data_IF_019069365257
#
_entry.id   IF_019069365257
#
_cell.length_a   1.000
_cell.length_b   1.000
_cell.length_c   1.000
_cell.angle_alpha   90.00
_cell.angle_beta   90.00
_cell.angle_gamma   90.00
#
_symmetry.space_group_name_H-M   'P 1'
#
loop_
_entity.id
_entity.type
_entity.pdbx_description
1 polymer ?
#
# COMPACT_ATOMS: atom_id res chain seq x y z
N UNK A 1 -15.73 11.38 -28.97
CA UNK A 1 -16.28 10.35 -27.87
C UNK A 1 -15.45 8.39 -28.10
N UNK A 2 -15.17 8.24 -28.81
CA UNK A 2 -14.40 7.00 -28.82
C UNK A 2 -12.83 6.75 -28.58
N UNK A 3 -12.41 7.64 -28.63
CA UNK A 3 -10.77 7.85 -27.88
C UNK A 3 -11.42 7.61 -26.37
N UNK A 4 -12.00 8.68 -25.95
CA UNK A 4 -12.01 8.69 -24.22
C UNK A 4 -12.82 7.43 -23.59
N UNK A 5 -13.54 7.36 -24.59
CA UNK A 5 -14.02 5.25 -23.93
C UNK A 5 -12.93 4.38 -24.02
N UNK A 6 -11.78 4.46 -25.48
CA UNK A 6 -10.91 4.07 -24.98
C UNK A 6 -9.56 3.86 -24.26
N UNK A 7 -9.84 5.53 -23.49
CA UNK A 7 -8.57 5.93 -22.33
C UNK A 7 -9.46 5.08 -21.10
N UNK A 8 -10.19 5.42 -21.17
CA UNK A 8 -11.15 4.70 -19.95
C UNK A 8 -11.12 4.02 -19.62
N UNK A 9 -11.20 3.00 -21.17
CA UNK A 9 -11.28 1.45 -21.24
C UNK A 9 -10.23 0.51 -20.68
N UNK A 10 -8.71 1.34 -21.28
CA UNK A 10 -7.90 1.20 -21.08
C UNK A 10 -7.44 1.19 -19.42
N UNK A 11 -7.56 2.41 -19.13
CA UNK A 11 -7.69 2.69 -17.67
C UNK A 11 -8.11 1.54 -16.53
N UNK A 12 -9.42 1.39 -16.89
CA UNK A 12 -10.28 0.43 -16.27
C UNK A 12 -9.89 -0.87 -16.03
N UNK A 13 -9.28 -1.38 -17.35
CA UNK A 13 -8.88 -2.55 -16.97
C UNK A 13 -7.60 -2.96 -16.43
N UNK A 14 -6.66 -1.55 -16.34
CA UNK A 14 -5.27 -1.67 -15.96
C UNK A 14 -5.76 -1.36 -14.37
N UNK A 15 -6.78 -0.41 -14.03
CA UNK A 15 -6.88 -0.48 -12.39
C UNK A 15 -7.70 -1.71 -11.80
N UNK A 16 -8.67 -2.78 -12.87
CA UNK A 16 -8.94 -3.71 -12.84
C UNK A 16 -7.99 -4.86 -12.07
N UNK A 17 -6.78 -4.68 -12.77
CA UNK A 17 -5.44 -5.60 -12.27
C UNK A 17 -4.83 -4.69 -11.08
N UNK A 18 -4.85 -4.29 -10.99
CA UNK A 18 -4.18 -3.39 -10.17
C UNK A 18 -5.00 -4.01 -8.53
N UNK A 19 -6.07 -3.77 -8.15
CA UNK A 19 -7.04 -4.38 -7.33
C UNK A 19 -6.86 -5.77 -6.93
N UNK A 20 -6.18 -6.49 -7.89
CA UNK A 20 -6.42 -7.89 -7.94
C UNK A 20 -5.32 -8.31 -7.15
N UNK A 21 -3.95 -7.93 -7.56
CA UNK A 21 -2.47 -8.71 -6.32
C UNK A 21 -2.05 -7.71 -5.20
N UNK A 22 -3.05 -6.51 -4.88
CA UNK A 22 -3.58 -6.07 -3.79
C UNK A 22 -4.57 -5.60 -3.58
N UNK A 23 -5.74 -7.07 -3.55
CA UNK A 23 -6.74 -7.19 -2.35
C UNK A 23 -6.70 -6.63 -1.41
N UNK A 24 -7.45 -5.89 -0.76
CA UNK A 24 -7.31 -5.72 0.29
C UNK A 24 -7.37 -6.87 1.47
N UNK A 25 -7.95 -7.69 0.88
CA UNK A 25 -8.24 -9.48 1.54
C UNK A 25 -6.36 -10.12 1.68
N UNK A 26 -6.21 -10.00 0.61
CA UNK A 26 -4.55 -10.55 0.76
C UNK A 26 -3.81 -9.78 1.80
N UNK A 27 -3.59 -8.19 2.07
CA UNK A 27 -2.83 -8.16 2.57
C UNK A 27 -3.25 -8.74 4.51
N UNK A 28 -4.55 -8.44 4.51
CA UNK A 28 -5.14 -8.34 5.15
C UNK A 28 -5.19 -9.97 5.95
N UNK A 29 -5.42 -10.62 5.42
CA UNK A 29 -5.14 -12.29 5.27
C UNK A 29 -3.70 -12.67 5.85
N UNK A 30 -2.81 -12.17 5.50
CA UNK A 30 -1.64 -12.51 5.17
C UNK A 30 -0.91 -11.92 6.43
N UNK A 31 -1.13 -10.18 7.17
CA UNK A 31 -1.32 -10.35 7.81
C UNK A 31 -1.71 -10.71 9.43
N UNK A 32 -3.02 -11.12 9.18
CA UNK A 32 -3.89 -12.13 10.37
C UNK A 32 -3.11 -13.34 10.23
N UNK A 33 -2.50 -13.89 9.74
CA UNK A 33 -1.89 -15.39 9.98
C UNK A 33 -1.01 -14.88 10.38
N UNK A 34 0.55 -13.85 9.85
CA UNK A 34 1.39 -13.66 10.93
C UNK A 34 1.23 -13.45 12.11
N UNK A 35 0.18 -12.37 12.41
CA UNK A 35 -0.35 -11.98 13.79
C UNK A 35 -0.64 -13.09 14.65
N UNK A 36 -1.65 -13.89 13.96
CA UNK A 36 -1.90 -14.86 14.48
C UNK A 36 -0.79 -16.21 15.25
N UNK A 37 0.23 -16.13 14.39
CA UNK A 37 1.15 -16.86 14.69
C UNK A 37 2.41 -16.09 15.88
N UNK A 38 2.59 -14.66 15.58
CA UNK A 38 3.11 -14.51 16.36
C UNK A 38 2.91 -13.87 17.74
N UNK A 39 1.25 -13.60 18.20
CA UNK A 39 0.40 -13.62 19.05
C UNK A 39 0.10 -14.72 20.18
N UNK A 40 0.03 -15.89 18.97
CA UNK A 40 -0.31 -17.27 19.77
C UNK A 40 1.19 -18.43 20.04
N UNK A 41 1.83 -17.57 19.82
CA UNK A 41 3.45 -18.18 19.75
C UNK A 41 3.56 -19.44 20.88
N UNK A 42 3.74 -18.93 22.36
CA UNK A 42 3.32 -20.22 23.58
C UNK A 42 2.54 -21.15 23.12
N UNK A 43 0.96 -21.15 23.25
CA UNK A 43 0.74 -21.98 22.70
C UNK A 43 0.67 -22.62 21.75
N UNK A 44 1.50 -22.39 21.00
CA UNK A 44 1.42 -23.19 19.34
C UNK A 44 2.99 -23.91 19.64
N UNK A 45 3.76 -23.62 20.50
CA UNK A 45 4.93 -24.15 21.12
C UNK A 45 4.86 -25.33 21.53
N UNK A 46 3.36 -25.09 22.73
CA UNK A 46 3.17 -26.14 23.61
C UNK A 46 2.16 -27.20 22.83
N UNK A 47 1.33 -26.58 22.46
CA UNK A 47 0.53 -27.54 21.12
C UNK A 47 1.58 -28.64 20.17
N UNK A 48 2.73 -28.29 19.51
CA UNK A 48 3.23 -29.02 19.28
C UNK A 48 4.44 -30.03 19.97
N UNK A 49 5.00 -29.33 21.05
CA UNK A 49 5.04 -30.20 22.30
C UNK A 49 4.58 -31.52 22.67
N UNK A 50 3.30 -31.21 22.99
CA UNK A 50 2.34 -32.30 23.37
C UNK A 50 1.98 -33.28 22.41
N UNK A 51 1.93 -32.55 21.19
CA UNK A 51 1.05 -33.59 20.45
C UNK A 51 2.40 -34.38 19.47
N UNK A 52 4.33 -33.97 20.04
CA UNK A 52 4.98 -34.42 19.25
C UNK A 52 5.54 -35.79 20.27
N UNK A 53 4.86 -36.00 21.89
CA UNK A 53 5.39 -36.63 22.74
C UNK A 53 3.73 -37.65 22.99
N UNK A 54 2.95 -37.15 22.62
CA UNK A 54 1.41 -38.31 22.54
C UNK A 54 1.66 -39.14 21.74
N UNK A 55 2.00 -40.59 23.12
CA UNK A 55 1.91 -41.97 22.54
C UNK A 55 0.80 -42.20 22.34
N UNK A 56 -0.12 -41.84 22.21
CA UNK A 56 -1.58 -42.11 21.04
C UNK A 56 -1.65 -42.06 19.93
N UNK A 57 -0.81 -40.98 19.31
CA UNK A 57 -0.09 -40.61 17.87
C UNK A 57 0.42 -41.70 17.23
N UNK A 58 0.60 -41.41 15.63
CA UNK A 58 1.43 -42.13 14.81
C UNK A 58 2.63 -41.49 14.91
N UNK A 59 3.56 -42.60 14.57
CA UNK A 59 5.27 -41.95 14.21
C UNK A 59 5.61 -41.21 13.57
N UNK A 60 4.26 -40.95 12.65
CA UNK A 60 4.77 -39.90 11.37
C UNK A 60 3.96 -38.67 12.06
N UNK A 61 3.15 -38.60 12.41
CA UNK A 61 2.20 -37.31 13.10
C UNK A 61 3.25 -36.28 14.20
N UNK A 62 4.06 -37.90 15.10
CA UNK A 62 4.70 -37.29 16.10
C UNK A 62 5.59 -36.91 15.76
N UNK A 63 6.48 -37.05 14.59
CA UNK A 63 7.47 -36.49 13.95
C UNK A 63 7.19 -34.97 12.81
N UNK A 64 6.45 -35.49 12.79
CA UNK A 64 5.90 -33.67 12.25
C UNK A 64 5.78 -32.41 13.18
N UNK A 65 5.17 -32.93 13.85
CA UNK A 65 4.97 -31.74 15.07
C UNK A 65 6.59 -31.76 16.05
N UNK A 66 7.35 -32.12 15.88
CA UNK A 66 8.76 -32.58 16.24
C UNK A 66 9.41 -31.68 15.31
N UNK A 67 9.37 -31.80 14.10
CA UNK A 67 9.73 -30.88 13.12
C UNK A 67 9.05 -29.31 13.16
N UNK A 68 7.80 -29.59 13.69
CA UNK A 68 7.13 -27.66 13.34
C UNK A 68 7.64 -27.01 14.43
N UNK A 69 7.45 -28.02 15.69
CA UNK A 69 8.65 -27.56 16.79
C UNK A 69 9.42 -27.01 16.66
N UNK A 70 10.53 -27.65 16.22
CA UNK A 70 11.93 -26.98 15.34
C UNK A 70 12.00 -26.39 15.10
N UNK A 71 11.49 -26.07 13.93
CA UNK A 71 10.71 -24.99 13.03
C UNK A 71 10.73 -23.57 13.58
N UNK A 72 9.67 -24.00 14.26
CA UNK A 72 8.83 -22.26 15.67
C UNK A 72 10.08 -22.23 16.19
N UNK A 73 10.58 -22.97 17.20
CA UNK A 73 12.23 -22.39 18.10
C UNK A 73 12.91 -22.08 16.93
N UNK A 74 13.25 -22.13 15.56
CA UNK A 74 14.39 -21.51 15.11
C UNK A 74 14.54 -19.91 15.57
N UNK A 75 15.65 -19.43 15.69
CA UNK A 75 15.93 -18.18 15.40
C UNK A 75 15.94 -17.50 14.31
N UNK A 76 16.06 -18.11 13.21
CA UNK A 76 16.18 -17.66 11.85
C UNK A 76 14.64 -17.53 11.45
N UNK A 77 13.62 -18.46 12.04
CA UNK A 77 12.05 -18.52 12.34
C UNK A 77 11.75 -17.35 12.47
N UNK A 78 11.95 -17.15 13.64
CA UNK A 78 11.65 -15.89 14.43
C UNK A 78 12.17 -14.42 13.75
N UNK A 79 13.41 -14.23 13.24
CA UNK A 79 13.54 -13.20 12.50
C UNK A 79 13.04 -12.96 11.09
N UNK A 80 12.76 -13.94 10.05
CA UNK A 80 11.94 -13.72 9.41
C UNK A 80 10.41 -13.21 9.68
N UNK A 81 9.42 -14.41 10.64
CA UNK A 81 7.99 -13.92 10.84
C UNK A 81 8.38 -12.19 11.71
N UNK A 82 9.22 -12.23 12.30
CA UNK A 82 9.67 -10.09 12.97
C UNK A 82 9.35 -9.60 11.40
N UNK A 83 10.21 -9.76 10.91
CA UNK A 83 10.61 -8.78 9.74
C UNK A 83 9.20 -8.63 8.79
N UNK A 84 8.27 -10.08 8.84
CA UNK A 84 6.98 -9.81 7.57
C UNK A 84 6.19 -9.39 8.29
N UNK A 85 6.13 -9.19 10.25
CA UNK A 85 5.13 -8.19 11.08
C UNK A 85 5.13 -7.41 10.66
N UNK A 86 6.75 -6.63 11.06
CA UNK A 86 6.75 -5.22 10.62
C UNK A 86 6.32 -4.80 9.41
N UNK A 87 6.69 -4.85 8.37
CA UNK A 87 6.02 -5.14 6.76
C UNK A 87 4.73 -5.45 7.00
N UNK A 88 4.07 -6.03 7.18
CA UNK A 88 2.65 -6.52 6.98
C UNK A 88 1.87 -5.41 7.85
N UNK A 89 2.18 -4.70 9.09
CA UNK A 89 2.22 -3.87 9.44
C UNK A 89 1.63 -2.63 8.69
N UNK A 90 2.91 -2.25 8.36
CA UNK A 90 3.26 -1.04 7.80
C UNK A 90 1.86 -1.40 6.21
N UNK A 91 2.13 -2.53 5.56
CA UNK A 91 1.14 -2.60 4.75
C UNK A 91 -0.56 -2.25 4.63
N UNK A 92 -0.93 -3.00 6.10
CA UNK A 92 -2.21 -3.11 6.64
C UNK A 92 -2.80 -1.72 7.27
N UNK A 93 -1.89 -0.95 7.81
CA UNK A 93 -2.41 0.16 8.24
C UNK A 93 -2.46 1.63 6.73
N UNK A 94 -1.76 1.55 5.64
CA UNK A 94 -1.67 2.14 4.23
C UNK A 94 -2.68 1.52 4.13
N UNK A 95 -3.50 0.30 3.63
CA UNK A 95 -4.45 -0.14 3.06
C UNK A 95 -5.73 0.73 3.61
N UNK A 96 -5.68 0.44 5.05
CA UNK A 96 -6.87 1.12 6.03
C UNK A 96 -7.21 2.29 5.63
N UNK A 97 -6.09 3.44 5.50
CA UNK A 97 -5.83 4.85 5.33
C UNK A 97 -6.44 4.84 3.83
N UNK A 98 -5.97 4.20 2.90
CA UNK A 98 -6.71 4.25 1.56
C UNK A 98 -8.13 4.00 1.08
N UNK A 99 -8.98 3.02 2.06
CA UNK A 99 -9.81 2.58 2.23
C UNK A 99 -11.02 3.78 2.77
N UNK A 100 -10.60 5.08 3.40
CA UNK A 100 -11.04 6.09 3.63
C UNK A 100 -11.89 6.61 2.17
N UNK A 101 -13.21 6.35 1.99
CA UNK A 101 -13.72 7.47 0.97
C UNK A 101 -13.08 8.90 0.92
N UNK A 102 -13.12 9.56 1.76
CA UNK A 102 -12.72 11.09 1.87
C UNK A 102 -11.18 11.27 0.88
N UNK A 103 -10.54 10.38 0.70
CA UNK A 103 -8.47 10.78 0.29
C UNK A 103 -9.00 10.57 -1.33
N UNK A 104 -8.67 12.34 -1.30
CA UNK A 104 -8.09 12.42 -2.81
C UNK A 104 -6.74 11.94 -3.47
N UNK A 105 -7.02 11.40 -4.44
CA UNK A 105 -5.71 11.13 -5.90
C UNK A 105 -4.38 11.63 -4.85
N UNK A 106 -4.16 12.63 -4.82
CA UNK A 106 -3.03 13.31 -4.85
C UNK A 106 -2.47 13.33 -3.23
N UNK A 107 -3.39 13.08 -2.19
CA UNK A 107 -3.58 12.77 -0.97
C UNK A 107 -2.68 11.23 -0.74
N UNK A 108 -4.09 10.11 -1.35
CA UNK A 108 -3.51 8.79 -1.16
C UNK A 108 -1.92 8.41 -1.93
N UNK A 109 -1.35 9.31 -3.32
CA UNK A 109 -0.16 9.50 -3.66
C UNK A 109 0.48 9.59 -2.53
N UNK A 110 0.49 10.96 -1.87
CA UNK A 110 1.77 11.35 -0.68
C UNK A 110 1.61 10.37 0.38
N UNK A 111 0.43 9.48 0.70
CA UNK A 111 0.07 8.66 1.99
C UNK A 111 1.04 7.46 1.68
N UNK A 112 0.64 6.82 0.55
CA UNK A 112 1.69 5.63 -0.26
C UNK A 112 3.49 5.87 -0.34
N UNK A 113 3.60 7.29 -0.56
CA UNK A 113 5.28 7.19 -0.92
C UNK A 113 5.34 7.70 0.43
N UNK A 114 4.79 8.21 1.49
CA UNK A 114 5.52 8.00 2.67
C UNK A 114 5.45 6.75 3.51
N UNK A 115 4.63 5.75 3.07
CA UNK A 115 4.70 4.42 3.52
C UNK A 115 5.54 3.25 2.97
N UNK A 116 5.90 4.11 1.69
CA UNK A 116 6.87 3.42 0.82
C UNK A 116 8.61 3.70 1.76
N UNK A 117 8.57 5.12 1.68
CA UNK A 117 10.06 5.44 2.83
C UNK A 117 9.76 4.94 4.21
N UNK A 118 8.48 4.74 4.71
CA UNK A 118 8.73 3.81 5.96
C UNK A 118 9.23 2.68 6.22
N UNK A 119 8.94 1.69 4.86
CA UNK A 119 9.06 0.36 4.69
C UNK A 119 10.45 0.12 4.47
N UNK A 120 11.39 1.13 3.63
CA UNK A 120 12.63 1.22 3.04
C UNK A 120 13.46 1.33 4.69
N UNK A 121 12.96 2.47 5.31
CA UNK A 121 13.46 2.52 6.57
C UNK A 121 13.94 1.31 7.24
N UNK A 122 13.43 0.38 7.50
CA UNK A 122 13.48 -1.04 8.45
C UNK A 122 14.84 -1.50 7.94
N UNK A 123 15.79 -0.89 6.79
CA UNK A 123 16.70 -1.33 6.29
C UNK A 123 17.59 -1.25 7.37
N UNK A 124 17.15 0.40 8.10
CA UNK A 124 18.30 1.21 8.80
C UNK A 124 17.69 1.06 10.41
N UNK A 125 16.27 1.45 10.37
CA UNK A 125 15.63 1.52 11.82
C UNK A 125 14.50 -0.04 11.97
N UNK A 126 15.27 -0.79 12.58
CA UNK A 126 14.18 -1.94 12.31
C UNK A 126 12.88 -1.92 13.16
N UNK A 127 11.87 -2.62 12.52
CA UNK A 127 10.66 -2.57 13.37
C UNK A 127 10.72 -3.32 14.85
N UNK A 128 9.55 -2.90 15.27
CA UNK A 128 9.21 -3.19 16.75
C UNK A 128 9.38 -5.04 16.95
N UNK A 129 8.48 -5.70 16.16
CA UNK A 129 8.76 -7.01 16.34
C UNK A 129 10.35 -7.41 16.00
N UNK A 130 10.93 -6.98 15.08
CA UNK A 130 12.18 -7.54 14.77
C UNK A 130 13.05 -6.77 15.90
N UNK A 131 12.70 -6.05 16.14
CA UNK A 131 14.04 -5.38 17.86
C UNK A 131 13.66 -6.57 18.73
N UNK A 132 12.03 -6.95 18.95
CA UNK A 132 11.94 -8.24 19.82
C UNK A 132 12.53 -9.64 19.64
N UNK A 133 12.65 -9.49 18.27
CA UNK A 133 13.60 -10.93 17.60
C UNK A 133 14.99 -11.05 18.15
N UNK A 134 15.40 -9.66 17.99
CA UNK A 134 16.70 -9.54 18.10
C UNK A 134 17.29 -9.51 19.87
N UNK A 135 16.11 -8.87 20.61
CA UNK A 135 16.87 -9.24 22.36
C UNK A 135 16.32 -10.77 22.29
N UNK A 136 15.50 -11.52 22.22
CA UNK A 136 15.15 -12.87 22.00
C UNK A 136 16.55 -14.17 21.59
N UNK A 137 17.21 -13.47 20.71
CA UNK A 137 18.01 -14.05 20.26
C UNK A 137 19.28 -13.66 20.98
N UNK A 138 19.93 -12.60 21.69
CA UNK A 138 20.69 -12.58 22.68
C UNK A 138 20.38 -13.45 23.94
N UNK A 139 19.17 -13.87 24.41
CA UNK A 139 18.66 -14.69 25.38
C UNK A 139 18.37 -15.89 25.16
N UNK A 140 18.72 -15.84 24.06
CA UNK A 140 17.66 -17.39 23.53
C UNK A 140 16.79 -17.91 23.73
N UNK A 141 15.73 -17.31 24.06
CA UNK A 141 14.64 -17.09 24.29
C UNK A 141 13.38 -16.52 23.96
N UNK A 142 12.64 -17.16 23.44
CA UNK A 142 11.20 -16.05 23.46
C UNK A 142 9.89 -16.67 23.79
N UNK A 143 9.23 -15.61 24.64
CA UNK A 143 8.04 -16.07 25.41
C UNK A 143 8.00 -17.37 25.91
N UNK A 144 8.80 -17.53 26.74
CA UNK A 144 8.95 -18.29 27.52
C UNK A 144 9.29 -20.42 26.87
N UNK A 145 9.66 -19.86 25.42
CA UNK A 145 10.28 -20.90 24.69
C UNK A 145 12.01 -20.70 24.31
N UNK A 146 12.81 -21.61 24.76
CA UNK A 146 14.09 -21.80 24.54
C UNK A 146 14.25 -22.12 23.28
N UNK A 147 14.79 -20.68 22.21
CA UNK A 147 15.45 -20.46 21.05
C UNK A 147 16.57 -21.31 20.63
N UNK A 148 16.81 -21.79 19.09
CA UNK A 148 17.52 -22.94 19.05
C UNK A 148 18.12 -22.60 17.15
N UNK A 149 19.74 -22.50 17.28
CA UNK A 149 20.21 -22.12 15.83
C UNK A 149 19.95 -23.29 14.29
N UNK A 150 18.47 -22.63 14.35
CA UNK A 150 18.03 -23.84 13.28
C UNK A 150 18.38 -23.79 11.88
N UNK A 151 17.93 -25.11 11.27
CA UNK A 151 18.28 -24.93 9.21
C UNK A 151 17.19 -24.02 8.87
N UNK A 152 16.34 -23.10 9.38
CA UNK A 152 15.19 -22.78 9.02
C UNK A 152 16.05 -21.09 8.00
N UNK A 153 15.47 -21.25 6.48
CA UNK A 153 15.69 -20.39 6.10
C UNK A 153 15.38 -18.67 6.64
N UNK A 154 16.53 -18.45 5.75
CA UNK A 154 16.33 -16.86 6.40
C UNK A 154 16.17 -16.02 5.31
N UNK A 155 14.69 -15.05 5.84
CA UNK A 155 14.47 -14.26 4.78
C UNK A 155 15.54 -12.98 4.55
N UNK A 156 16.33 -12.74 3.45
CA UNK A 156 16.88 -12.19 2.82
C UNK A 156 16.40 -10.38 3.82
N UNK A 157 16.52 -9.63 4.06
CA UNK A 157 15.28 -8.66 4.95
C UNK A 157 15.74 -7.21 4.14
N UNK A 158 16.83 -7.44 3.29
CA UNK A 158 17.25 -5.88 2.32
C UNK A 158 16.29 -6.54 0.95
N UNK A 159 16.81 -7.54 0.44
CA UNK A 159 16.06 -7.68 -0.52
C UNK A 159 14.41 -8.13 -0.64
N UNK A 160 13.96 -8.30 0.30
CA UNK A 160 12.58 -8.41 0.98
C UNK A 160 12.16 -7.24 1.09
N UNK A 161 12.50 -6.12 1.45
CA UNK A 161 12.44 -5.16 1.39
C UNK A 161 12.00 -4.26 0.56
N UNK A 162 12.66 -4.26 -0.08
CA UNK A 162 13.64 -4.03 -1.42
C UNK A 162 12.44 -4.14 -2.22
N UNK A 163 12.46 -5.30 -2.56
CA UNK A 163 11.36 -5.88 -3.25
C UNK A 163 9.29 -5.59 -2.86
N UNK A 164 9.23 -5.43 -1.97
CA UNK A 164 7.81 -4.90 -1.88
C UNK A 164 8.23 -3.61 -1.87
N UNK A 165 8.84 -2.35 -1.52
CA UNK A 165 9.31 -1.09 -1.74
C UNK A 165 8.97 -1.17 -3.38
N UNK A 166 9.91 -2.02 -4.03
CA UNK A 166 9.64 -1.75 -5.40
C UNK A 166 8.21 -1.64 -6.01
N UNK A 167 7.11 -3.05 -5.26
CA UNK A 167 6.08 -3.83 -5.89
C UNK A 167 5.78 -2.58 -5.78
N UNK A 168 5.81 -1.42 -4.56
CA UNK A 168 4.91 -0.62 -4.24
C UNK A 168 4.65 0.93 -5.11
N UNK A 169 6.11 0.82 -6.06
CA UNK A 169 6.49 2.32 -6.67
C UNK A 169 6.15 1.90 -7.82
N UNK A 170 6.26 0.59 -8.42
CA UNK A 170 5.53 0.04 -9.58
C UNK A 170 4.32 0.41 -9.92
N UNK A 171 3.56 0.04 -9.06
CA UNK A 171 1.72 0.00 -8.96
C UNK A 171 1.54 2.08 -8.63
N UNK A 172 2.54 2.67 -7.85
CA UNK A 172 2.37 4.21 -7.82
C UNK A 172 2.30 4.72 -8.94
N UNK A 173 3.38 4.48 -9.85
CA UNK A 173 3.86 5.43 -11.29
C UNK A 173 3.46 4.72 -12.55
N UNK A 174 2.59 3.71 -12.78
CA UNK A 174 1.72 3.72 -14.08
C UNK A 174 -0.09 3.54 -14.28
N UNK A 175 -0.04 4.53 -15.41
CA UNK A 175 -1.23 4.41 -15.97
C UNK A 175 -1.24 3.04 -16.68
N UNK A 176 -0.66 2.19 -16.65
CA UNK A 176 -0.73 0.73 -17.62
C UNK A 176 -0.17 -0.20 -17.55
N UNK A 177 -0.50 -1.48 -17.48
CA UNK A 177 0.13 -2.31 -16.98
C UNK A 177 1.22 -3.46 -17.63
N UNK A 178 1.81 -2.67 -18.38
CA UNK A 178 2.91 -3.11 -19.45
C UNK A 178 3.93 -3.12 -19.38
N UNK A 179 4.94 -3.94 -19.34
CA UNK A 179 6.42 -3.87 -18.76
C UNK A 179 6.86 -2.98 -20.46
N UNK A 180 6.53 -1.91 -20.40
CA UNK A 180 7.41 -1.30 -21.70
C UNK A 180 8.81 -0.84 -21.49
N UNK A 181 9.34 -0.77 -22.79
CA UNK A 181 10.99 -0.16 -22.71
C UNK A 181 11.11 1.10 -21.45
N UNK A 182 11.93 1.47 -21.08
CA UNK A 182 12.45 2.07 -20.17
C UNK A 182 11.92 3.66 -20.35
N UNK A 183 12.02 4.28 -21.97
CA UNK A 183 11.67 5.44 -22.13
C UNK A 183 10.35 5.56 -22.67
N UNK A 184 9.48 4.92 -22.20
CA UNK A 184 8.00 5.03 -22.22
C UNK A 184 7.24 4.98 -20.87
N UNK A 185 8.34 3.78 -20.05
CA UNK A 185 7.63 3.99 -18.73
C UNK A 185 7.96 5.23 -17.81
N UNK A 186 9.68 5.97 -18.09
CA UNK A 186 9.55 7.29 -17.79
C UNK A 186 9.01 8.65 -17.98
N UNK A 187 8.38 8.64 -19.38
CA UNK A 187 7.48 9.29 -19.96
C UNK A 187 5.99 9.42 -19.12
N UNK A 188 5.35 8.14 -18.59
CA UNK A 188 3.87 7.88 -18.07
C UNK A 188 4.49 8.26 -16.76
N UNK A 189 5.56 7.98 -15.89
CA UNK A 189 5.65 8.82 -14.58
C UNK A 189 5.51 9.72 -14.33
N UNK A 190 6.18 10.94 -15.35
CA UNK A 190 6.24 11.87 -15.74
C UNK A 190 4.53 12.47 -15.58
N UNK A 191 3.91 12.12 -16.80
CA UNK A 191 2.50 12.20 -17.29
C UNK A 191 1.83 12.16 -16.18
N UNK A 192 1.98 11.10 -15.37
CA UNK A 192 1.57 10.21 -13.91
C UNK A 192 1.57 11.71 -12.97
N UNK A 193 2.76 12.18 -12.31
CA UNK A 193 3.27 12.83 -11.74
C UNK A 193 2.50 14.26 -12.12
N UNK A 194 2.90 14.50 -13.20
CA UNK A 194 2.04 15.84 -13.83
C UNK A 194 0.33 16.00 -13.40
N UNK A 195 -0.16 14.92 -13.59
CA UNK A 195 -1.46 14.39 -13.53
C UNK A 195 -2.13 14.67 -11.66
N UNK A 196 -1.05 14.13 -11.00
CA UNK A 196 -1.32 14.46 -9.64
C UNK A 196 -1.23 15.90 -9.06
N UNK A 197 -0.19 16.93 -9.12
CA UNK A 197 0.17 17.83 -8.79
C UNK A 197 -0.15 18.52 -9.68
N UNK A 198 -1.26 18.49 -10.75
CA UNK A 198 -2.62 19.18 -11.14
C UNK A 198 -3.51 19.25 -10.42
N UNK A 199 -4.21 17.88 -10.40
CA UNK A 199 -5.55 17.41 -8.96
C UNK A 199 -4.98 18.48 -7.89
N UNK A 200 -3.71 18.00 -7.58
CA UNK A 200 -3.59 18.89 -6.06
C UNK A 200 -3.49 20.48 -5.93
N UNK A 201 -3.62 20.75 -6.65
CA UNK A 201 -4.36 22.42 -6.84
C UNK A 201 -5.98 22.46 -6.38
N UNK A 202 -6.85 21.94 -7.09
CA UNK A 202 -7.85 21.81 -6.53
C UNK A 202 -8.21 21.46 -4.97
N UNK A 203 -7.07 20.92 -4.19
CA UNK A 203 -7.13 21.45 -2.66
C UNK A 203 -6.67 22.51 -1.80
N UNK A 204 -7.39 23.52 -1.30
CA UNK A 204 -7.48 24.75 -0.53
C UNK A 204 -6.38 24.45 0.22
N UNK A 205 -5.89 23.46 0.94
CA UNK A 205 -5.01 22.81 1.95
C UNK A 205 -4.03 23.22 1.26
N UNK A 206 -3.84 23.30 -0.56
CA UNK A 206 -2.16 23.42 -0.89
C UNK A 206 -1.81 24.67 -1.80
N UNK A 207 -2.77 25.75 -1.40
CA UNK A 207 -2.72 26.92 -2.29
C UNK A 207 -1.15 28.11 -1.33
N UNK A 208 -0.79 28.87 -2.51
CA UNK A 208 0.27 29.72 -2.05
C UNK A 208 -1.17 31.06 -1.84
N UNK A 209 -1.41 31.19 -0.49
CA UNK A 209 -2.41 32.15 -0.29
C UNK A 209 -1.97 33.76 -0.69
N UNK A 210 -0.85 33.62 -0.80
CA UNK A 210 -0.19 34.91 -1.23
C UNK A 210 -0.04 35.71 -3.20
N UNK A 211 -0.11 34.05 -3.51
CA UNK A 211 -0.60 34.56 -4.90
C UNK A 211 -1.95 34.36 -6.21
N UNK A 212 -2.05 35.46 -6.36
CA UNK A 212 -3.80 35.11 -6.68
C UNK A 212 -4.01 34.51 -8.37
N UNK A 213 -3.00 34.28 -8.29
CA UNK A 213 -2.76 33.20 -10.32
C UNK A 213 -2.21 31.65 -9.90
N UNK A 214 -1.87 31.44 -8.69
CA UNK A 214 -1.66 30.39 -7.82
C UNK A 214 -2.57 29.19 -8.57
N UNK A 215 -2.71 27.61 -9.21
CA UNK A 215 -2.92 26.72 -10.09
C UNK A 215 -3.60 27.03 -11.20
N UNK A 216 -3.58 28.21 -11.24
CA UNK A 216 -4.13 28.49 -13.26
C UNK A 216 -3.87 27.77 -14.37
N UNK A 217 -2.46 27.02 -14.28
CA UNK A 217 -1.78 26.60 -15.36
C UNK A 217 -2.24 25.14 -14.94
N UNK A 218 -2.41 25.15 -14.24
CA UNK A 218 -2.71 23.42 -13.66
C UNK A 218 -3.96 22.97 -13.81
N UNK A 219 -5.24 24.18 -13.40
CA UNK A 219 -6.53 23.87 -13.82
C UNK A 219 -7.02 23.71 -15.49
N UNK A 220 -5.72 24.88 -15.96
CA UNK A 220 -6.13 24.60 -17.84
C UNK A 220 -5.61 23.23 -18.50
N UNK A 221 -4.14 23.27 -17.71
CA UNK A 221 -3.75 21.69 -17.95
C UNK A 221 -4.86 20.66 -17.98
N UNK A 222 -5.13 20.17 -16.27
CA UNK A 222 -5.83 19.24 -15.97
C UNK A 222 -7.73 19.36 -16.94
N UNK A 223 -7.90 20.31 -17.50
CA UNK A 223 -8.94 20.57 -18.04
C UNK A 223 -8.79 19.95 -19.91
N UNK A 224 -7.57 20.28 -20.17
CA UNK A 224 -7.45 19.47 -21.26
C UNK A 224 -7.06 18.11 -21.26
N UNK A 225 -6.20 17.51 -20.23
CA UNK A 225 -6.33 16.64 -19.59
C UNK A 225 -7.83 15.28 -19.68
N UNK A 226 -8.71 16.03 -18.86
CA UNK A 226 -9.98 15.44 -19.10
C UNK A 226 -11.37 16.17 -19.57
N UNK A 227 -10.39 16.95 -21.27
CA UNK A 227 -11.72 17.27 -21.61
C UNK A 227 -13.05 17.93 -21.19
N UNK A 228 -12.81 19.22 -19.89
CA UNK A 228 -13.35 19.93 -20.17
C UNK A 228 -13.39 21.33 -20.23
N UNK A 229 -14.33 22.29 -20.39
CA UNK A 229 -14.08 23.69 -20.95
C UNK A 229 -13.01 24.49 -20.26
N UNK A 230 -12.20 24.39 -20.23
CA UNK A 230 -10.92 25.89 -20.05
C UNK A 230 -11.72 26.92 -19.26
N UNK A 231 -12.18 27.20 -19.97
CA UNK A 231 -12.51 28.87 -19.66
C UNK A 231 -13.70 28.69 -18.69
N UNK A 232 -14.83 28.05 -18.62
CA UNK A 232 -15.72 28.12 -17.44
C UNK A 232 -15.14 27.33 -16.05
N UNK A 233 -14.30 26.36 -16.57
CA UNK A 233 -13.18 25.93 -15.55
C UNK A 233 -12.64 26.97 -14.85
N UNK A 234 -11.60 27.53 -15.65
CA UNK A 234 -10.84 28.86 -15.04
C UNK A 234 -11.69 29.72 -14.21
N UNK A 235 -13.06 30.54 -14.41
CA UNK A 235 -13.41 30.98 -14.14
C UNK A 235 -13.92 30.52 -12.47
N UNK A 236 -14.46 29.58 -13.07
CA UNK A 236 -15.15 28.55 -11.78
C UNK A 236 -14.19 28.53 -10.34
N UNK A 237 -13.02 28.37 -10.77
CA UNK A 237 -11.49 28.25 -10.17
C UNK A 237 -11.62 29.34 -9.46
N UNK A 238 -11.17 30.22 -10.43
CA UNK A 238 -11.02 31.47 -9.65
C UNK A 238 -12.15 32.22 -8.39
N UNK A 239 -13.22 32.24 -8.70
CA UNK A 239 -14.70 31.83 -7.42
C UNK A 239 -14.33 31.04 -6.34
N UNK A 240 -14.10 30.06 -6.70
CA UNK A 240 -13.56 29.00 -5.98
C UNK A 240 -12.53 29.13 -4.63
N UNK A 241 -11.55 29.85 -5.42
CA UNK A 241 -10.27 30.68 -4.58
C UNK A 241 -10.48 31.82 -3.81
N UNK A 242 -11.28 32.83 -4.59
CA UNK A 242 -11.61 33.85 -3.67
C UNK A 242 -12.89 33.73 -2.87
N UNK A 243 -13.48 32.53 -2.25
CA UNK A 243 -14.46 31.95 -1.32
C UNK A 243 -13.36 31.08 -0.38
N UNK A 244 -12.50 31.39 -0.68
CA UNK A 244 -11.52 29.92 0.47
C UNK A 244 -11.45 28.86 0.23
N UNK A 245 -12.50 28.04 -1.03
CA UNK A 245 -12.10 27.57 -0.94
C UNK A 245 -13.79 26.42 0.10
N UNK A 246 -14.54 27.74 0.34
CA UNK A 246 -15.57 26.83 0.54
C UNK A 246 -17.02 26.79 -0.15
N UNK A 247 -17.23 27.86 -0.89
CA UNK A 247 -18.37 27.60 -1.62
C UNK A 247 -17.74 26.97 -3.34
N UNK A 248 -18.40 25.79 -4.11
CA UNK A 248 -17.77 25.62 -5.00
C UNK A 248 -18.78 25.61 -6.37
N UNK A 249 -18.66 26.53 -6.79
CA UNK A 249 -19.19 27.40 -8.26
C UNK A 249 -19.84 26.61 -9.23
N UNK A 250 -21.11 26.35 -9.60
CA UNK A 250 -21.54 25.56 -10.82
C UNK A 250 -20.82 25.38 -11.99
N UNK A 251 -20.09 26.67 -12.57
CA UNK A 251 -18.90 26.25 -13.76
C UNK A 251 -17.28 25.54 -13.42
N UNK A 252 -17.25 25.07 -12.06
CA UNK A 252 -16.70 24.08 -11.60
C UNK A 252 -16.99 22.62 -11.20
N UNK A 253 -18.26 22.64 -10.86
CA UNK A 253 -19.43 20.97 -10.74
C UNK A 253 -18.86 19.94 -12.04
N UNK A 254 -18.19 20.27 -13.17
CA UNK A 254 -18.13 19.67 -14.43
C UNK A 254 -16.64 19.29 -14.39
N UNK A 255 -15.22 19.71 -13.93
CA UNK A 255 -14.11 19.68 -13.56
C UNK A 255 -14.40 18.75 -12.65
N UNK A 256 -14.85 19.17 -11.42
CA UNK A 256 -14.91 18.24 -10.17
C UNK A 256 -15.39 16.88 -10.38
N UNK A 257 -16.35 16.66 -10.84
CA UNK A 257 -17.36 15.70 -11.45
C UNK A 257 -15.88 14.60 -12.50
N UNK A 258 -15.74 14.87 -12.82
CA UNK A 258 -14.85 14.21 -14.06
C UNK A 258 -13.23 13.97 -13.36
N UNK A 259 -12.85 14.24 -11.95
CA UNK A 259 -12.00 14.49 -11.12
C UNK A 259 -12.60 13.02 -9.90
N UNK A 260 -13.80 13.73 -9.04
CA UNK A 260 -14.34 12.63 -8.40
C UNK A 260 -14.46 11.15 -9.40
N UNK A 261 -15.34 10.92 -10.36
CA UNK A 261 -14.99 10.35 -11.51
C UNK A 261 -13.62 9.25 -11.83
N UNK A 262 -12.87 9.96 -11.76
CA UNK A 262 -10.95 8.94 -11.72
C UNK A 262 -11.18 8.15 -10.01
N UNK A 263 -11.62 9.56 -9.34
CA UNK A 263 -11.43 9.04 -8.03
C UNK A 263 -12.10 7.87 -7.75
N UNK A 264 -13.45 7.94 -8.04
CA UNK A 264 -14.30 7.03 -7.87
C UNK A 264 -14.09 5.73 -8.67
N UNK A 265 -13.33 5.29 -9.82
CA UNK A 265 -12.80 4.31 -10.70
C UNK A 265 -11.97 3.95 -10.26
N UNK A 266 -10.79 4.34 -9.35
CA UNK A 266 -9.66 3.97 -7.99
C UNK A 266 -10.27 3.89 -6.87
N UNK A 267 -11.65 4.14 -6.23
CA UNK A 267 -11.70 3.62 -4.89
C UNK A 267 -12.64 2.71 -4.94
N UNK A 268 -13.71 2.25 -5.80
CA UNK A 268 -14.96 1.71 -6.29
C UNK A 268 -14.79 0.16 -6.66
N UNK A 269 -13.79 -0.13 -6.74
CA UNK A 269 -13.01 -1.80 -7.37
C UNK A 269 -12.39 -2.19 -5.59
N UNK A 270 -12.29 -1.47 -4.54
CA UNK A 270 -11.71 -1.83 -3.06
C UNK A 270 -13.36 -2.40 -2.03
N UNK A 271 -14.42 -2.14 -2.77
CA UNK A 271 -15.71 -2.48 -2.09
C UNK A 271 -16.87 -2.87 -3.15
N UNK A 272 -16.43 -4.26 -3.75
CA UNK A 272 -17.90 -4.67 -3.55
C UNK A 272 -17.71 -5.97 -4.59
N UNK A 273 -18.22 -7.39 -3.83
CA UNK A 273 -19.19 -7.56 -3.51
C UNK A 273 -19.13 -8.79 -2.20
N UNK A 274 -21.20 -8.73 -1.77
CA UNK A 274 -21.11 -9.65 -0.72
C UNK A 274 -20.86 -10.95 -0.29
#
# INVERSE_FOLDING_TARGET
MRQLSECAHNLDIALRRIGKVFSVRWVASSWRAVSAVWQSYPALAQHFREASEDDTRDSRERAKFKGLLSKLCSINFLKSLALMADVLTELKNLSEILQNRKTTLPKAHDIMTTYVKRIESFNRYPGQHAVDASQAEEVMEFKGEELRVGRSPIIDSAQFIRAVADNMKERLFTTTANRAQASVAANRKEAYNSLINQMAVLNPDNWDHDNPRFGDNEVRALCDVLHVNQQEAHLGFTEYKASGGRNIPNQMKKLLMAVDTLQEMLTVNGGSAQ
#
